data_IF_111946709423
#
_entry.id   IF_111946709423
#
_cell.length_a   1.000
_cell.length_b   1.000
_cell.length_c   1.000
_cell.angle_alpha   90.00
_cell.angle_beta   90.00
_cell.angle_gamma   90.00
#
_symmetry.space_group_name_H-M   'P 1'
#
loop_
_entity.id
_entity.type
_entity.pdbx_description
1 polymer ?
#
# COMPACT_ATOMS: atom_id res chain seq x y z
N UNK A 1 64.77 -39.52 38.45
CA UNK A 1 64.74 -38.32 37.77
C UNK A 1 63.95 -38.67 36.32
N UNK A 2 62.70 -38.14 36.40
CA UNK A 2 61.95 -38.26 35.43
C UNK A 2 60.69 -37.08 35.46
N UNK A 3 61.25 -35.87 34.71
CA UNK A 3 60.33 -34.76 34.24
C UNK A 3 58.79 -35.52 33.75
N UNK A 4 57.62 -34.67 34.85
CA UNK A 4 56.62 -35.10 34.67
C UNK A 4 56.22 -33.33 34.18
N UNK A 5 55.72 -32.94 32.96
CA UNK A 5 55.58 -31.67 32.35
C UNK A 5 54.08 -32.21 31.85
N UNK A 6 53.01 -30.82 33.18
CA UNK A 6 51.64 -31.20 32.65
C UNK A 6 51.02 -29.82 31.57
N UNK A 7 50.38 -30.68 30.41
CA UNK A 7 49.83 -29.82 29.76
C UNK A 7 48.39 -29.04 30.10
N UNK A 8 48.30 -28.15 30.52
CA UNK A 8 47.22 -27.39 31.22
C UNK A 8 46.36 -27.00 29.49
N UNK A 9 45.17 -27.72 29.27
CA UNK A 9 44.28 -27.77 28.20
C UNK A 9 43.65 -26.68 28.10
N UNK A 10 43.61 -25.46 27.98
CA UNK A 10 42.18 -24.40 28.11
C UNK A 10 41.06 -24.76 26.55
N UNK A 11 40.26 -25.22 27.03
CA UNK A 11 38.97 -25.87 25.90
C UNK A 11 38.23 -24.28 25.96
N UNK A 12 38.59 -23.84 24.76
CA UNK A 12 38.09 -22.36 24.41
C UNK A 12 36.52 -22.96 24.58
N UNK A 13 35.20 -22.52 24.94
CA UNK A 13 34.07 -22.52 24.79
C UNK A 13 33.87 -21.36 23.40
N UNK A 14 33.82 -21.57 22.46
CA UNK A 14 33.26 -21.03 21.18
C UNK A 14 31.73 -20.77 21.53
N UNK A 15 30.80 -19.75 21.80
CA UNK A 15 29.55 -19.80 21.56
C UNK A 15 29.57 -19.59 20.13
N UNK A 16 28.57 -20.48 20.07
CA UNK A 16 28.25 -20.18 18.37
C UNK A 16 26.83 -19.72 18.30
N UNK A 17 26.93 -18.11 18.04
CA UNK A 17 25.59 -17.46 17.93
C UNK A 17 24.76 -18.62 16.62
N UNK A 18 23.64 -19.42 17.37
CA UNK A 18 22.87 -19.52 16.65
C UNK A 18 22.25 -18.93 15.29
N UNK A 19 22.59 -19.35 14.29
CA UNK A 19 21.57 -17.88 13.27
C UNK A 19 20.52 -18.04 13.39
N UNK A 20 19.92 -16.87 13.45
CA UNK A 20 18.26 -16.80 14.08
C UNK A 20 18.20 -17.33 12.47
N UNK A 21 16.91 -18.15 12.73
CA UNK A 21 15.99 -18.86 11.66
C UNK A 21 15.33 -17.64 11.56
N UNK A 22 16.10 -17.67 9.72
CA UNK A 22 15.28 -16.54 8.81
C UNK A 22 13.87 -17.25 8.36
N UNK A 23 12.84 -16.67 8.67
CA UNK A 23 11.69 -17.41 8.44
C UNK A 23 11.68 -17.53 6.81
N UNK A 24 11.59 -18.86 6.22
CA UNK A 24 12.18 -19.43 4.81
C UNK A 24 10.69 -18.44 4.09
N UNK A 25 10.53 -17.27 3.91
CA UNK A 25 10.24 -16.46 2.69
C UNK A 25 10.32 -16.47 1.65
N UNK A 26 9.48 -16.55 0.45
CA UNK A 26 9.90 -16.73 -0.82
C UNK A 26 10.51 -15.02 -0.84
N UNK A 27 11.06 -14.87 -1.71
CA UNK A 27 11.56 -13.81 -2.56
C UNK A 27 10.34 -12.63 -2.75
N UNK A 28 10.58 -11.22 -1.99
CA UNK A 28 9.67 -10.36 -2.46
C UNK A 28 9.07 -10.61 -3.99
N UNK A 29 9.96 -10.74 -4.52
CA UNK A 29 9.73 -10.30 -6.27
C UNK A 29 8.52 -11.56 -6.59
N UNK A 30 8.93 -12.68 -5.99
CA UNK A 30 8.35 -14.24 -6.82
C UNK A 30 6.64 -14.18 -5.64
N UNK A 31 6.21 -13.49 -4.46
CA UNK A 31 5.60 -13.01 -3.66
C UNK A 31 4.77 -12.02 -4.72
N UNK A 32 5.36 -11.35 -4.96
CA UNK A 32 4.47 -10.07 -5.61
C UNK A 32 4.08 -10.94 -6.94
N UNK A 33 4.86 -11.43 -7.93
CA UNK A 33 4.48 -12.01 -8.76
C UNK A 33 3.89 -13.35 -9.01
N UNK A 34 4.02 -14.47 -8.63
CA UNK A 34 2.69 -15.27 -8.10
C UNK A 34 1.83 -15.11 -7.67
N UNK A 35 1.33 -13.87 -7.05
CA UNK A 35 -0.39 -14.09 -6.56
C UNK A 35 -1.21 -13.94 -7.71
N UNK A 36 -2.51 -14.24 -7.25
CA UNK A 36 -3.59 -14.29 -7.63
C UNK A 36 -4.55 -12.96 -8.50
N UNK A 37 -5.30 -12.81 -8.53
CA UNK A 37 -6.13 -11.36 -9.08
C UNK A 37 -7.51 -11.76 -9.07
N UNK A 38 -8.24 -10.66 -8.63
CA UNK A 38 -7.83 -9.20 -8.17
C UNK A 38 -6.91 -9.13 -7.12
N UNK A 39 -6.15 -8.61 -6.87
CA UNK A 39 -5.17 -8.20 -5.77
C UNK A 39 -5.34 -7.19 -4.98
N UNK A 40 -5.97 -7.04 -3.88
CA UNK A 40 -6.67 -6.05 -2.80
C UNK A 40 -5.27 -5.21 -1.73
N UNK A 41 -4.92 -4.11 -1.51
CA UNK A 41 -4.28 -3.87 -0.55
C UNK A 41 -5.05 -2.82 0.54
N UNK A 42 -4.41 -2.83 1.66
CA UNK A 42 -4.98 -1.93 2.73
C UNK A 42 -4.08 -0.96 2.78
N UNK A 43 -4.72 0.20 3.13
CA UNK A 43 -3.91 1.73 3.34
C UNK A 43 -4.12 1.65 5.01
N UNK A 44 -2.80 1.45 5.75
CA UNK A 44 -2.90 1.65 7.24
C UNK A 44 -3.36 0.32 7.38
N UNK A 45 -4.19 0.76 8.49
CA UNK A 45 -4.33 -0.76 9.30
C UNK A 45 -6.03 -0.61 9.58
N UNK A 46 -6.83 0.40 8.43
CA UNK A 46 -7.95 0.98 8.44
C UNK A 46 -9.10 -0.61 7.97
N UNK A 47 -9.41 -1.13 8.97
CA UNK A 47 -9.84 -2.30 8.71
C UNK A 47 -11.51 -1.88 9.65
N UNK A 48 -12.57 -1.65 8.25
CA UNK A 48 -13.75 -1.42 8.51
C UNK A 48 -14.93 -2.94 7.41
N UNK A 49 -14.87 -3.91 7.76
CA UNK A 49 -15.31 -4.44 6.62
C UNK A 49 -16.32 -5.13 7.59
N UNK A 50 -18.12 -5.41 7.42
CA UNK A 50 -18.65 -5.55 8.01
C UNK A 50 -19.08 -7.18 8.01
N UNK A 51 -18.48 -7.34 6.85
CA UNK A 51 -18.65 -9.04 6.66
C UNK A 51 -17.38 -9.91 7.50
N UNK A 52 -16.21 -8.93 7.84
CA UNK A 52 -15.86 -10.07 8.77
C UNK A 52 -15.04 -9.12 9.75
N UNK A 53 -16.38 -9.13 11.00
CA UNK A 53 -16.10 -8.35 12.33
C UNK A 53 -14.75 -8.66 13.32
N UNK A 54 -14.33 -7.48 13.73
CA UNK A 54 -13.06 -8.05 14.36
C UNK A 54 -13.23 -7.89 16.12
N UNK A 55 -13.26 -8.96 16.30
CA UNK A 55 -13.43 -8.95 17.88
C UNK A 55 -12.00 -8.55 18.58
N UNK A 56 -11.42 -9.22 17.98
CA UNK A 56 -9.74 -9.83 18.28
C UNK A 56 -8.99 -9.64 17.58
N UNK A 57 -7.45 -10.05 17.98
CA UNK A 57 -6.01 -9.53 17.23
C UNK A 57 -5.81 -10.85 15.74
N UNK A 58 -6.76 -12.10 16.77
CA UNK A 58 -6.76 -13.29 15.28
C UNK A 58 -7.82 -12.88 13.99
N UNK A 59 -8.67 -12.22 14.48
CA UNK A 59 -9.79 -11.89 13.96
C UNK A 59 -8.96 -10.46 12.67
N UNK A 60 -8.48 -9.54 13.39
CA UNK A 60 -7.91 -8.67 12.40
C UNK A 60 -7.16 -9.02 11.86
N UNK A 61 -6.37 -10.19 11.45
CA UNK A 61 -5.07 -10.41 11.04
C UNK A 61 -5.94 -11.87 9.77
N UNK A 62 -7.12 -12.10 10.10
CA UNK A 62 -7.73 -12.72 9.23
C UNK A 62 -7.88 -11.68 8.17
N UNK A 63 -8.98 -10.71 8.32
CA UNK A 63 -9.17 -9.51 7.49
C UNK A 63 -8.10 -8.96 6.70
N UNK A 64 -7.23 -8.64 7.82
CA UNK A 64 -5.86 -8.19 6.83
C UNK A 64 -5.35 -9.35 5.74
N UNK A 65 -5.12 -10.16 6.19
CA UNK A 65 -4.73 -11.35 5.12
C UNK A 65 -5.84 -11.73 3.93
N UNK A 66 -6.64 -10.99 3.75
CA UNK A 66 -7.68 -11.40 2.54
C UNK A 66 -6.82 -9.87 1.67
N UNK A 67 -6.14 -9.20 1.97
CA UNK A 67 -5.68 -8.55 0.85
C UNK A 67 -3.90 -8.79 1.16
N UNK A 68 -2.93 -8.45 -0.22
CA UNK A 68 -2.06 -8.93 -0.92
C UNK A 68 -0.87 -8.13 -0.09
N UNK A 69 -1.33 -6.67 -0.29
CA UNK A 69 -0.45 -5.86 0.12
C UNK A 69 -1.02 -4.84 1.71
N UNK A 70 -0.03 -4.71 2.74
CA UNK A 70 -0.50 -3.76 3.58
C UNK A 70 0.45 -2.34 3.78
N UNK A 71 0.37 -1.06 4.69
CA UNK A 71 1.30 -0.29 5.39
C UNK A 71 0.75 -0.26 6.82
N UNK A 72 1.60 -0.01 7.62
CA UNK A 72 0.70 0.67 8.99
C UNK A 72 2.40 1.61 9.10
N UNK A 73 1.97 2.48 10.36
CA UNK A 73 2.68 3.68 10.75
C UNK A 73 2.74 3.17 12.02
N UNK A 74 4.18 2.53 12.77
CA UNK A 74 4.09 2.25 13.88
C UNK A 74 4.44 3.83 14.94
N UNK A 75 3.44 4.79 14.83
CA UNK A 75 3.69 5.70 15.91
C UNK A 75 2.63 5.56 16.79
N UNK A 76 2.89 5.10 18.12
CA UNK A 76 2.10 4.42 19.73
C UNK A 76 0.98 5.80 19.99
N UNK A 77 1.06 6.47 18.90
CA UNK A 77 -0.17 7.89 19.45
C UNK A 77 -0.96 8.24 18.70
N UNK A 78 -1.23 7.86 17.27
CA UNK A 78 -2.42 7.65 16.16
C UNK A 78 -3.81 7.29 16.98
N UNK A 79 -3.81 7.63 18.20
CA UNK A 79 -5.20 7.98 19.46
C UNK A 79 -5.27 5.87 19.87
N UNK A 80 -6.63 6.29 20.98
CA UNK A 80 -6.93 5.53 21.74
C UNK A 80 -7.68 3.84 20.66
N UNK A 81 -7.15 2.89 20.54
CA UNK A 81 -8.52 2.49 19.50
C UNK A 81 -7.90 1.99 18.23
N UNK A 82 -6.27 2.44 18.03
CA UNK A 82 -5.98 1.97 16.80
C UNK A 82 -5.23 1.04 16.76
N UNK A 83 -5.63 -0.03 16.55
CA UNK A 83 -4.59 -1.15 16.48
C UNK A 83 -3.40 -2.37 15.61
N UNK A 84 -2.40 -1.46 15.67
CA UNK A 84 -1.56 -1.88 14.60
C UNK A 84 -1.57 -3.47 14.53
N UNK A 85 -1.41 -4.01 12.63
CA UNK A 85 -1.56 -5.79 12.78
C UNK A 85 -0.43 -6.07 13.08
N UNK A 86 0.95 -5.42 13.04
CA UNK A 86 2.23 -6.36 13.47
C UNK A 86 2.19 -5.94 15.26
N UNK A 87 2.10 -4.47 15.19
CA UNK A 87 2.34 -3.99 16.76
C UNK A 87 3.79 -3.62 17.12
N UNK A 88 4.43 -3.27 15.91
CA UNK A 88 5.76 -2.66 16.07
C UNK A 88 6.01 -1.68 17.23
N UNK A 89 6.93 -1.32 17.77
CA UNK A 89 7.19 0.02 19.04
C UNK A 89 8.41 0.33 19.11
N UNK A 90 8.52 1.70 18.70
CA UNK A 90 9.86 2.23 18.43
C UNK A 90 10.42 2.32 20.18
N UNK A 91 11.73 1.86 20.33
CA UNK A 91 12.28 1.58 22.17
C UNK A 91 12.84 3.11 22.00
N UNK A 92 12.01 4.17 22.33
CA UNK A 92 12.59 5.36 22.43
C UNK A 92 11.49 6.53 22.76
N UNK A 93 11.36 7.29 24.18
CA UNK A 93 10.66 8.35 24.28
C UNK A 93 10.22 9.39 22.97
N UNK A 94 10.51 9.78 22.40
CA UNK A 94 10.89 10.84 21.29
C UNK A 94 10.76 9.63 20.02
N UNK A 95 9.57 8.96 19.52
CA UNK A 95 10.54 7.97 18.31
C UNK A 95 11.19 8.44 17.11
N UNK A 96 10.80 9.52 16.67
CA UNK A 96 12.07 10.40 15.64
C UNK A 96 13.01 10.25 16.18
N UNK A 97 13.97 9.45 17.58
CA UNK A 97 15.20 9.39 17.97
C UNK A 97 15.73 8.28 18.18
N UNK A 98 14.54 7.54 17.92
CA UNK A 98 15.33 5.93 18.09
C UNK A 98 15.96 5.27 17.20
N UNK A 99 16.53 4.16 17.64
CA UNK A 99 17.76 3.46 17.14
C UNK A 99 16.94 2.04 16.87
N UNK A 100 16.21 1.37 17.54
CA UNK A 100 15.57 0.08 17.36
C UNK A 100 14.40 0.08 18.07
N UNK A 101 14.14 -1.07 17.92
CA UNK A 101 12.63 -1.10 18.67
C UNK A 101 12.57 -2.22 19.15
N UNK A 102 11.45 -2.00 20.25
CA UNK A 102 11.54 -2.88 21.58
C UNK A 102 11.47 -4.35 21.26
N UNK A 103 12.03 -5.33 22.58
CA UNK A 103 12.25 -6.73 21.85
C UNK A 103 11.08 -7.19 21.99
N UNK A 104 9.96 -6.76 23.00
CA UNK A 104 8.99 -7.65 22.93
C UNK A 104 7.86 -6.89 21.40
N UNK A 105 7.86 -6.25 21.19
CA UNK A 105 6.78 -5.64 20.56
C UNK A 105 7.70 -6.34 19.13
N UNK A 106 8.93 -6.41 18.87
CA UNK A 106 9.47 -7.00 17.61
C UNK A 106 9.15 -8.48 17.88
N UNK A 107 9.05 -9.08 18.83
CA UNK A 107 8.61 -10.52 19.34
C UNK A 107 7.19 -10.72 18.40
N UNK A 108 6.46 -9.84 19.21
CA UNK A 108 5.19 -10.05 18.67
C UNK A 108 4.93 -9.73 17.25
N UNK A 109 5.77 -8.84 16.38
CA UNK A 109 5.52 -8.02 15.40
C UNK A 109 5.91 -9.51 14.70
N UNK A 110 6.61 -10.49 14.59
CA UNK A 110 7.02 -11.15 14.24
C UNK A 110 6.33 -12.27 14.31
N UNK A 111 5.66 -12.71 15.32
CA UNK A 111 4.18 -13.83 15.47
C UNK A 111 3.60 -13.56 14.32
N UNK A 112 2.65 -12.02 14.36
CA UNK A 112 1.78 -12.14 13.79
C UNK A 112 2.49 -12.26 12.46
N UNK A 113 3.43 -11.36 11.41
CA UNK A 113 3.49 -11.52 10.18
C UNK A 113 3.88 -13.30 9.74
N UNK A 114 4.42 -14.31 10.90
CA UNK A 114 4.03 -15.49 10.39
C UNK A 114 2.54 -15.69 10.28
N UNK A 115 1.66 -15.40 11.28
CA UNK A 115 0.80 -15.64 11.10
C UNK A 115 0.00 -15.21 9.58
N UNK A 116 0.23 -13.87 8.91
CA UNK A 116 -0.25 -13.26 7.64
C UNK A 116 -0.01 -14.18 6.83
N UNK A 117 1.17 -14.92 7.06
CA UNK A 117 1.98 -15.22 5.77
C UNK A 117 1.38 -16.74 5.92
N UNK A 118 0.91 -17.08 6.61
CA UNK A 118 0.42 -18.61 6.74
C UNK A 118 -0.91 -18.74 6.12
N UNK A 119 -1.37 -17.85 5.80
CA UNK A 119 -2.93 -16.91 5.03
C UNK A 119 -3.05 -16.72 4.73
N UNK A 120 -2.00 -16.22 3.76
CA UNK A 120 -1.58 -15.27 2.92
C UNK A 120 -0.13 -15.45 2.30
N UNK A 121 0.61 -16.43 1.43
CA UNK A 121 2.04 -16.18 1.51
C UNK A 121 2.35 -15.29 0.62
N UNK A 122 1.80 -14.52 -0.20
CA UNK A 122 1.84 -13.37 -1.25
C UNK A 122 2.19 -11.87 -0.31
N UNK A 123 1.50 -12.09 0.74
CA UNK A 123 1.26 -10.79 1.63
C UNK A 123 2.92 -9.97 1.54
N UNK A 124 2.43 -8.86 1.53
CA UNK A 124 3.35 -7.62 1.01
C UNK A 124 3.41 -6.35 2.41
N UNK A 125 4.29 -6.36 3.35
CA UNK A 125 4.01 -5.19 4.48
C UNK A 125 5.05 -4.27 3.93
N UNK A 126 4.60 -2.97 4.19
CA UNK A 126 5.16 -1.97 4.12
C UNK A 126 5.39 -1.19 5.63
N UNK A 127 6.69 -0.78 5.71
CA UNK A 127 6.65 0.37 7.23
C UNK A 127 6.73 1.87 6.79
N UNK A 128 5.81 2.57 6.61
CA UNK A 128 5.35 4.25 6.68
C UNK A 128 6.91 4.91 7.89
N UNK A 129 7.20 5.44 7.07
CA UNK A 129 8.59 6.41 7.64
C UNK A 129 8.34 7.96 7.47
N UNK A 130 8.11 8.62 8.82
CA UNK A 130 7.68 10.28 9.13
C UNK A 130 9.57 10.89 8.15
N UNK A 131 8.74 11.79 7.69
CA UNK A 131 9.43 12.47 7.22
C UNK A 131 9.04 13.96 6.85
N UNK A 132 7.65 14.06 6.38
CA UNK A 132 7.56 15.51 6.10
C UNK A 132 7.00 16.25 7.30
N UNK A 133 6.36 15.52 8.18
CA UNK A 133 5.31 15.55 9.31
C UNK A 133 5.22 14.76 10.43
N UNK A 134 5.48 15.20 11.46
CA UNK A 134 5.04 14.36 12.85
C UNK A 134 4.32 14.47 13.99
N UNK A 135 3.62 13.95 14.68
CA UNK A 135 3.44 14.69 16.22
C UNK A 135 4.37 15.35 17.11
N UNK A 136 3.74 15.94 17.69
CA UNK A 136 4.76 17.03 18.93
C UNK A 136 5.74 15.79 19.80
N UNK A 137 5.22 14.69 20.17
CA UNK A 137 5.83 13.63 20.98
C UNK A 137 7.08 13.07 20.01
N UNK A 138 7.01 13.54 18.51
CA UNK A 138 7.93 12.32 17.95
C UNK A 138 9.58 13.41 18.29
N UNK A 139 9.78 14.00 18.58
CA UNK A 139 10.90 15.09 19.15
C UNK A 139 10.73 15.69 20.17
N UNK A 140 11.92 16.06 20.79
CA UNK A 140 11.77 17.05 21.60
C UNK A 140 11.54 18.20 20.83
N UNK A 141 10.86 19.49 21.81
CA UNK A 141 10.25 20.74 21.74
C UNK A 141 11.98 21.54 20.93
N UNK A 142 12.97 21.37 21.52
CA UNK A 142 14.16 22.69 21.18
C UNK A 142 15.01 21.58 20.21
N UNK A 143 14.07 20.12 19.89
CA UNK A 143 15.11 19.92 18.33
C UNK A 143 15.51 20.72 17.28
N UNK A 144 16.43 20.83 16.87
CA UNK A 144 16.93 21.40 15.08
C UNK A 144 15.92 20.51 14.05
N UNK A 145 15.38 19.68 14.37
CA UNK A 145 14.94 19.28 13.03
C UNK A 145 13.54 19.10 13.26
N UNK A 146 12.65 19.92 14.22
CA UNK A 146 11.51 20.93 13.62
C UNK A 146 11.78 22.04 12.27
N UNK A 147 10.75 22.07 11.59
CA UNK A 147 11.01 23.04 10.66
C UNK A 147 10.24 24.20 11.08
N UNK A 148 10.76 25.61 11.81
CA UNK A 148 10.38 27.10 12.58
C UNK A 148 10.59 27.71 11.70
N UNK A 149 9.36 29.20 11.95
CA UNK A 149 8.99 29.84 11.19
C UNK A 149 9.74 31.21 11.86
N UNK A 150 9.52 32.46 10.87
CA UNK A 150 10.79 33.73 11.15
C UNK A 150 10.91 33.77 13.13
N UNK A 151 9.78 33.64 13.51
CA UNK A 151 9.68 33.94 14.78
C UNK A 151 10.29 32.67 16.07
N UNK A 152 10.60 31.38 14.98
CA UNK A 152 11.11 30.49 15.67
C UNK A 152 10.46 29.72 16.10
N UNK A 153 8.99 29.60 15.88
CA UNK A 153 7.48 28.79 16.27
C UNK A 153 7.40 27.74 15.20
N UNK A 154 7.32 26.38 16.48
CA UNK A 154 7.50 25.20 15.02
C UNK A 154 5.99 25.47 14.23
N UNK A 155 6.55 25.22 12.85
CA UNK A 155 5.94 24.88 12.13
C UNK A 155 4.27 23.93 12.21
N UNK A 156 3.19 23.85 11.88
CA UNK A 156 2.21 23.33 11.72
C UNK A 156 2.26 22.14 10.34
N UNK A 157 1.94 21.03 10.26
CA UNK A 157 1.87 20.45 9.19
C UNK A 157 0.22 19.88 9.20
N UNK A 158 0.21 18.57 8.75
CA UNK A 158 -1.04 18.70 8.94
C UNK A 158 -2.02 18.37 10.07
N UNK A 159 -3.64 19.04 9.95
CA UNK A 159 -4.38 19.17 11.01
C UNK A 159 -5.39 18.29 11.05
N UNK A 160 -5.48 16.95 10.32
CA UNK A 160 -6.75 16.46 10.18
C UNK A 160 -6.71 15.56 11.00
N UNK A 161 -5.92 14.86 11.90
CA UNK A 161 -6.05 13.89 12.62
C UNK A 161 -5.85 14.11 14.47
N UNK A 162 -6.09 13.54 15.21
CA UNK A 162 -6.36 13.05 16.49
C UNK A 162 -5.61 14.56 17.38
N UNK A 163 -4.42 14.33 17.02
CA UNK A 163 -3.36 15.32 17.52
C UNK A 163 -2.70 16.24 16.26
N UNK A 164 -2.44 17.66 16.52
CA UNK A 164 -1.92 18.17 14.64
C UNK A 164 -0.40 18.01 14.81
N UNK A 165 0.34 17.49 13.72
CA UNK A 165 1.32 17.69 13.11
C UNK A 165 2.04 18.50 12.82
N UNK A 166 3.05 18.52 13.27
CA UNK A 166 4.45 19.79 12.72
C UNK A 166 5.22 19.10 11.90
N UNK A 167 5.72 20.37 11.22
CA UNK A 167 6.62 20.06 9.82
C UNK A 167 8.10 19.81 10.43
N UNK A 168 8.80 18.78 9.96
CA UNK A 168 9.81 18.01 9.84
C UNK A 168 11.03 18.97 8.93
N UNK A 169 12.17 19.41 9.55
CA UNK A 169 13.08 20.00 7.96
C UNK A 169 13.83 19.70 7.46
N UNK A 170 13.38 18.83 6.65
CA UNK A 170 13.80 18.19 6.07
C UNK A 170 15.32 18.43 4.79
N UNK A 171 15.41 19.59 5.01
CA UNK A 171 16.92 20.12 4.72
C UNK A 171 17.88 19.80 5.47
N UNK A 172 17.44 19.28 7.00
CA UNK A 172 18.49 19.42 7.75
C UNK A 172 19.47 17.68 7.91
N UNK A 173 20.29 17.62 7.38
CA UNK A 173 21.04 16.73 7.32
C UNK A 173 20.69 15.62 7.95
N UNK A 174 21.08 15.79 9.76
CA UNK A 174 20.54 14.98 10.26
C UNK A 174 19.43 14.02 10.15
N UNK A 175 18.45 15.06 10.13
CA UNK A 175 17.25 14.31 10.20
C UNK A 175 17.07 13.64 8.98
N UNK A 176 17.41 13.79 7.58
CA UNK A 176 17.72 12.96 6.66
C UNK A 176 18.80 11.77 6.70
N UNK A 177 19.10 11.68 7.26
CA UNK A 177 20.47 10.54 7.71
C UNK A 177 19.15 9.79 8.51
N UNK A 178 18.86 10.22 9.60
CA UNK A 178 18.02 9.66 10.73
C UNK A 178 16.63 8.57 9.77
N UNK A 179 16.09 9.43 9.10
CA UNK A 179 15.62 8.89 8.00
C UNK A 179 15.54 7.56 7.91
N UNK A 180 16.37 7.75 6.40
CA UNK A 180 16.84 6.43 5.95
C UNK A 180 18.18 5.54 7.24
N UNK A 181 18.06 5.96 8.20
CA UNK A 181 18.70 5.11 9.07
C UNK A 181 17.33 3.90 9.65
N UNK A 182 15.96 4.58 10.33
CA UNK A 182 15.21 4.30 10.47
C UNK A 182 14.38 3.63 9.52
N UNK A 183 14.04 3.92 8.32
CA UNK A 183 13.97 3.06 7.23
C UNK A 183 15.01 1.78 7.31
N UNK A 184 16.16 2.14 7.21
CA UNK A 184 16.84 0.57 7.41
C UNK A 184 16.25 -0.39 8.27
N UNK A 185 16.38 0.18 9.97
CA UNK A 185 15.77 -0.64 11.03
C UNK A 185 15.13 -1.29 10.93
N UNK A 186 13.60 -1.02 9.99
CA UNK A 186 12.57 -1.60 9.65
C UNK A 186 12.31 -2.68 8.87
N UNK A 187 12.92 -2.84 7.90
CA UNK A 187 13.32 -3.77 6.64
C UNK A 187 14.31 -4.57 7.09
N UNK A 188 15.57 -4.32 8.05
CA UNK A 188 16.30 -4.86 8.85
C UNK A 188 15.42 -6.41 9.44
N UNK A 189 14.63 -5.42 10.67
CA UNK A 189 13.93 -6.43 11.65
C UNK A 189 13.09 -7.90 11.16
N UNK A 190 12.99 -7.92 9.49
CA UNK A 190 12.48 -9.05 9.38
C UNK A 190 10.56 -9.17 9.20
N UNK A 191 10.18 -8.07 9.68
CA UNK A 191 8.95 -7.65 9.51
C UNK A 191 8.37 -7.34 8.30
N UNK A 192 8.94 -5.82 7.91
CA UNK A 192 8.98 -5.54 6.62
C UNK A 192 9.40 -5.78 5.49
N UNK A 193 8.88 -5.50 4.10
CA UNK A 193 9.65 -6.06 3.30
C UNK A 193 9.89 -4.89 2.09
N UNK A 194 9.62 -3.57 2.53
CA UNK A 194 9.97 -2.22 2.20
C UNK A 194 9.44 -0.87 2.63
N UNK A 195 9.10 -0.23 2.43
CA UNK A 195 8.59 1.98 2.75
C UNK A 195 8.08 1.94 2.22
N UNK A 196 7.06 3.08 3.33
CA UNK A 196 6.04 3.58 2.55
C UNK A 196 6.23 5.46 2.71
N UNK A 197 5.92 6.42 2.10
CA UNK A 197 6.02 7.46 2.04
C UNK A 197 5.24 7.97 2.14
N UNK A 198 4.04 8.46 2.58
CA UNK A 198 3.12 9.95 2.44
C UNK A 198 3.71 10.98 1.51
N UNK A 199 2.69 11.62 1.23
CA UNK A 199 2.91 13.00 1.19
C UNK A 199 3.45 13.54 -0.31
N UNK A 200 3.79 13.23 -1.40
CA UNK A 200 4.40 13.29 -2.83
C UNK A 200 5.66 13.22 -2.46
N UNK A 201 6.40 12.81 -1.74
CA UNK A 201 7.85 12.32 -1.52
C UNK A 201 8.86 13.25 -1.46
N UNK A 202 9.70 13.22 -1.40
CA UNK A 202 11.17 13.99 -0.99
C UNK A 202 12.09 13.30 -1.88
N UNK A 203 12.70 13.78 -3.25
CA UNK A 203 13.91 13.28 -4.00
C UNK A 203 14.86 12.60 -3.24
N UNK A 204 15.60 13.80 -2.56
CA UNK A 204 16.58 13.60 -1.36
C UNK A 204 16.29 12.66 -0.38
N UNK A 205 15.25 12.44 -0.01
CA UNK A 205 14.94 11.44 1.41
C UNK A 205 14.52 9.89 0.24
N UNK A 206 14.33 10.04 -0.91
CA UNK A 206 13.40 8.96 -1.26
C UNK A 206 15.31 8.06 -1.47
N UNK A 207 15.93 8.92 -2.00
CA UNK A 207 17.40 8.77 -2.68
C UNK A 207 18.06 7.39 -1.86
N UNK A 208 17.98 8.50 -0.54
CA UNK A 208 19.02 8.09 0.85
C UNK A 208 18.35 6.91 1.52
N UNK A 209 16.91 6.52 1.21
CA UNK A 209 15.80 5.91 1.64
C UNK A 209 16.71 4.22 0.65
N UNK A 210 16.32 4.81 -0.17
CA UNK A 210 17.17 3.29 -1.48
C UNK A 210 18.63 2.69 -1.10
N UNK A 211 19.42 4.14 -0.69
CA UNK A 211 20.77 3.56 -0.70
C UNK A 211 21.10 2.77 0.81
N UNK A 212 20.05 3.01 1.80
CA UNK A 212 19.98 2.73 3.30
C UNK A 212 19.48 1.14 3.03
N UNK A 213 18.39 1.17 2.57
CA UNK A 213 17.63 -0.32 2.16
C UNK A 213 18.30 -1.48 1.25
N UNK A 214 18.39 -0.87 0.07
CA UNK A 214 19.16 -1.42 -0.94
C UNK A 214 18.13 -1.76 -2.29
N UNK A 215 18.30 -2.16 -2.92
CA UNK A 215 17.65 -3.02 -4.13
C UNK A 215 16.30 -3.84 -3.83
N UNK A 216 16.96 -4.82 -2.91
CA UNK A 216 15.91 -5.63 -2.98
C UNK A 216 14.48 -6.16 -2.05
N UNK A 217 14.61 -4.33 -1.21
CA UNK A 217 13.33 -3.77 -0.68
C UNK A 217 12.46 -3.12 -1.47
N UNK A 218 11.38 -2.66 -1.02
CA UNK A 218 10.35 -1.92 -1.66
C UNK A 218 10.53 -0.74 -1.48
N UNK A 219 10.35 0.61 -2.35
CA UNK A 219 9.46 1.73 -1.79
C UNK A 219 8.52 2.28 -2.91
N UNK A 220 7.30 2.50 -1.89
CA UNK A 220 6.31 3.31 -2.48
C UNK A 220 5.71 4.55 -2.04
N UNK A 221 5.39 5.58 -2.35
CA UNK A 221 5.38 7.14 -2.94
C UNK A 221 3.90 7.51 -2.82
N UNK A 222 3.34 7.74 -2.06
CA UNK A 222 1.69 8.95 -2.08
C UNK A 222 2.18 9.92 -3.16
N UNK A 223 2.05 9.92 -4.58
CA UNK A 223 2.52 10.41 -5.56
C UNK A 223 0.71 10.79 -6.55
N UNK A 224 -0.48 10.34 -5.72
CA UNK A 224 -1.55 10.34 -6.93
C UNK A 224 -1.58 10.02 -8.01
N UNK A 225 -2.07 10.89 -8.92
CA UNK A 225 -1.72 10.95 -10.51
C UNK A 225 -0.57 12.08 -11.02
N UNK A 226 0.38 12.31 -10.47
CA UNK A 226 1.63 13.63 -10.56
C UNK A 226 1.96 12.37 -10.97
N UNK A 227 2.50 12.07 -13.02
CA UNK A 227 3.13 12.04 -13.63
C UNK A 227 4.67 12.43 -13.49
N UNK A 228 4.99 13.92 -13.01
CA UNK A 228 5.89 14.98 -12.94
C UNK A 228 7.01 14.06 -11.73
N UNK A 229 6.32 13.95 -10.97
CA UNK A 229 6.97 13.17 -9.46
C UNK A 229 7.35 12.01 -10.05
N UNK A 230 6.29 11.08 -10.69
CA UNK A 230 6.62 10.12 -10.89
C UNK A 230 8.00 9.98 -12.12
N UNK A 231 8.04 10.99 -13.27
CA UNK A 231 9.53 11.16 -13.71
C UNK A 231 10.34 10.76 -12.44
N UNK A 232 10.50 12.01 -12.00
CA UNK A 232 11.56 12.06 -10.72
C UNK A 232 12.00 11.04 -10.28
N UNK A 233 10.44 10.25 -9.47
CA UNK A 233 11.41 9.27 -8.67
C UNK A 233 11.45 7.83 -9.14
N UNK A 234 11.20 7.53 -10.14
CA UNK A 234 11.25 6.36 -11.37
C UNK A 234 12.29 5.39 -11.28
N UNK A 235 13.71 5.96 -11.06
CA UNK A 235 14.76 5.09 -10.39
C UNK A 235 15.03 4.96 -9.47
N UNK A 236 14.45 5.05 -8.45
CA UNK A 236 14.56 5.06 -7.25
C UNK A 236 13.05 4.01 -6.66
N UNK A 237 12.15 4.56 -7.01
CA UNK A 237 10.90 3.66 -6.68
C UNK A 237 10.11 2.47 -7.29
N UNK A 238 9.34 1.56 -6.68
CA UNK A 238 8.56 0.06 -7.09
C UNK A 238 7.27 0.52 -7.59
N UNK A 239 6.45 1.99 -6.84
CA UNK A 239 5.70 1.83 -6.76
C UNK A 239 4.92 3.35 -6.50
N UNK A 240 3.46 3.41 -7.11
CA UNK A 240 3.32 5.03 -6.39
C UNK A 240 1.77 4.25 -5.67
N UNK A 241 1.48 4.86 -4.62
CA UNK A 241 0.01 5.19 -3.75
C UNK A 241 -0.88 6.34 -4.67
N UNK A 242 -1.75 6.15 -5.12
CA UNK A 242 -2.36 6.76 -6.00
C UNK A 242 -4.00 7.04 -4.91
N UNK A 243 -3.44 7.71 -4.06
CA UNK A 243 -4.80 8.18 -3.31
C UNK A 243 -5.91 9.34 -3.75
N UNK A 244 -6.99 8.50 -5.16
CA UNK A 244 -7.46 9.72 -6.00
C UNK A 244 -8.96 9.59 -5.40
N UNK A 245 -9.44 10.63 -5.74
CA UNK A 245 -11.08 11.25 -5.73
C UNK A 245 -11.71 11.95 -6.65
N UNK A 246 -11.63 10.78 -8.21
CA UNK A 246 -12.30 11.58 -9.34
C UNK A 246 -13.84 11.70 -9.51
N UNK A 247 -13.89 13.35 -9.64
CA UNK A 247 -15.25 13.91 -9.82
C UNK A 247 -15.90 13.08 -10.91
N UNK A 248 -17.39 12.67 -11.27
CA UNK A 248 -17.67 12.38 -12.51
C UNK A 248 -18.89 12.75 -12.01
N UNK A 249 -19.92 13.18 -12.94
CA UNK A 249 -21.91 13.29 -12.61
C UNK A 249 -22.35 12.16 -12.51
N UNK A 250 -21.75 10.95 -12.72
CA UNK A 250 -22.04 9.05 -12.65
C UNK A 250 -22.12 9.00 -11.18
N UNK A 251 -21.25 9.58 -10.32
CA UNK A 251 -20.98 9.27 -8.75
C UNK A 251 -22.27 9.39 -7.80
N UNK A 252 -21.97 8.34 -6.97
CA UNK A 252 -23.36 8.75 -5.82
C UNK A 252 -22.93 10.05 -5.03
N UNK A 253 -23.75 10.49 -4.59
CA UNK A 253 -22.90 11.49 -3.37
C UNK A 253 -22.46 10.65 -2.19
N UNK A 254 -20.98 11.22 -1.55
CA UNK A 254 -21.22 10.63 0.23
C UNK A 254 -21.36 11.91 0.89
N UNK A 255 -22.34 11.20 2.09
CA UNK A 255 -23.00 11.67 2.87
C UNK A 255 -21.41 12.77 3.51
N UNK A 256 -21.73 13.95 3.94
CA UNK A 256 -21.07 14.72 4.53
C UNK A 256 -19.82 15.30 3.75
N UNK A 257 -19.41 14.87 2.34
CA UNK A 257 -18.59 15.44 1.63
C UNK A 257 -19.11 17.13 1.28
N UNK A 258 -18.65 18.11 1.26
CA UNK A 258 -19.10 18.83 0.36
C UNK A 258 -18.80 18.77 -1.32
N UNK A 259 -19.80 18.73 -1.98
CA UNK A 259 -19.49 18.94 -3.68
C UNK A 259 -18.37 19.63 -4.42
N UNK A 260 -17.02 19.12 -4.82
CA UNK A 260 -16.30 19.85 -4.77
C UNK A 260 -16.85 21.11 -6.31
N UNK A 261 -15.99 21.85 -6.17
CA UNK A 261 -16.33 22.89 -7.62
C UNK A 261 -15.68 22.50 -8.82
N UNK A 262 -16.46 23.01 -9.68
CA UNK A 262 -16.61 22.55 -11.20
C UNK A 262 -14.61 22.68 -11.43
N UNK A 263 -13.91 23.97 -10.64
CA UNK A 263 -12.37 23.89 -11.06
C UNK A 263 -11.70 22.31 -10.56
N UNK A 264 -12.34 21.75 -9.53
CA UNK A 264 -11.31 20.40 -8.64
C UNK A 264 -11.76 19.28 -10.01
N UNK A 265 -13.11 19.20 -10.62
CA UNK A 265 -13.23 18.14 -10.99
C UNK A 265 -12.29 18.11 -12.62
N UNK A 266 -11.68 18.70 -12.78
CA UNK A 266 -10.68 19.31 -14.31
C UNK A 266 -9.25 18.87 -13.45
N UNK A 267 -9.09 18.94 -12.42
CA UNK A 267 -7.81 18.47 -11.35
C UNK A 267 -7.29 16.84 -11.86
N UNK A 268 -8.45 15.87 -11.34
CA UNK A 268 -8.32 14.54 -11.07
C UNK A 268 -9.95 14.19 -11.46
N UNK A 269 -9.37 13.79 -12.76
CA UNK A 269 -10.18 13.03 -14.11
C UNK A 269 -9.96 11.56 -14.00
N UNK A 270 -10.86 10.83 -14.41
CA UNK A 270 -10.48 9.18 -14.82
C UNK A 270 -9.08 9.07 -16.01
N UNK A 271 -9.27 10.25 -17.01
CA UNK A 271 -8.71 9.76 -18.27
C UNK A 271 -6.69 10.30 -17.77
N UNK A 272 -6.65 10.85 -16.74
CA UNK A 272 -5.24 11.47 -15.81
C UNK A 272 -4.89 10.00 -15.10
N UNK A 273 -5.95 9.38 -14.49
CA UNK A 273 -5.57 8.36 -13.70
C UNK A 273 -5.38 7.36 -14.43
N UNK A 274 -5.71 7.07 -15.72
CA UNK A 274 -5.28 6.36 -16.39
C UNK A 274 -4.05 6.15 -17.10
N UNK A 275 -3.88 7.49 -17.50
CA UNK A 275 -2.50 7.84 -17.87
C UNK A 275 -1.31 7.89 -17.14
N UNK A 276 -1.34 8.02 -15.85
CA UNK A 276 -0.33 8.31 -14.70
C UNK A 276 -0.20 7.07 -14.61
N UNK A 277 -1.26 5.70 -14.11
CA UNK A 277 -1.03 4.55 -14.31
C UNK A 277 -0.66 3.75 -14.89
N UNK A 278 -0.78 3.98 -16.35
CA UNK A 278 0.28 3.07 -17.39
C UNK A 278 1.59 3.75 -16.92
N UNK A 279 1.85 5.15 -17.11
CA UNK A 279 3.45 5.78 -16.71
C UNK A 279 4.02 4.87 -16.01
N UNK A 280 3.55 4.96 -14.56
CA UNK A 280 4.50 4.38 -13.46
C UNK A 280 4.41 2.72 -13.51
N UNK A 281 3.50 1.95 -14.25
CA UNK A 281 3.64 0.43 -14.81
C UNK A 281 4.72 0.73 -15.87
N UNK A 282 4.77 1.50 -16.63
CA UNK A 282 5.98 1.05 -17.55
C UNK A 282 7.52 1.30 -17.35
N UNK A 283 7.76 2.26 -16.15
CA UNK A 283 8.81 3.16 -15.70
C UNK A 283 9.63 2.78 -14.16
N UNK A 284 8.35 2.30 -13.46
CA UNK A 284 9.05 2.46 -12.42
C UNK A 284 9.71 0.96 -11.82
N UNK A 285 10.66 0.67 -11.26
CA UNK A 285 11.33 -0.49 -10.31
C UNK A 285 11.07 -1.75 -10.11
N UNK A 286 11.10 -2.61 -11.17
CA UNK A 286 10.69 -3.96 -10.41
C UNK A 286 11.09 -4.24 -9.38
N UNK A 287 10.01 -5.95 -8.43
CA UNK A 287 8.97 -5.92 -8.82
C UNK A 287 8.15 -4.37 -8.82
N UNK A 288 7.08 -4.38 -9.80
CA UNK A 288 6.05 -2.91 -9.41
C UNK A 288 5.22 -3.46 -8.15
N UNK A 289 4.35 -2.32 -7.90
CA UNK A 289 3.60 -2.03 -6.43
C UNK A 289 2.66 -1.20 -6.61
N UNK A 290 2.35 -0.89 -7.65
CA UNK A 290 1.64 0.40 -8.37
C UNK A 290 0.13 0.33 -7.02
N UNK A 291 -0.43 0.62 -6.83
CA UNK A 291 -1.51 0.89 -5.49
C UNK A 291 -2.47 1.97 -5.96
N UNK A 292 -3.61 1.53 -6.17
CA UNK A 292 -4.70 2.34 -7.10
C UNK A 292 -5.99 2.46 -6.18
N UNK A 293 -6.15 3.49 -5.05
CA UNK A 293 -7.04 3.67 -4.76
C UNK A 293 -8.14 4.55 -5.24
N UNK A 294 -9.69 4.78 -5.43
CA UNK A 294 -10.58 5.21 -5.75
C UNK A 294 -11.35 5.59 -4.09
N UNK A 295 -11.70 6.65 -4.02
CA UNK A 295 -12.70 6.98 -3.16
C UNK A 295 -14.24 7.25 -3.69
N UNK A 296 -15.31 6.22 -2.58
CA UNK A 296 -16.29 7.08 -3.13
C UNK A 296 -17.05 6.10 -2.48
N UNK A 297 -18.77 6.90 -2.44
CA UNK A 297 -19.90 5.70 -1.71
C UNK A 297 -19.45 4.26 -1.95
N UNK A 298 -19.47 3.63 -0.83
CA UNK A 298 -19.34 2.08 -0.39
C UNK A 298 -20.59 1.45 -1.40
N UNK A 299 -21.46 2.07 -1.42
CA UNK A 299 -22.99 1.05 -2.36
C UNK A 299 -22.44 1.60 -3.82
N UNK A 300 -21.84 2.47 -4.30
CA UNK A 300 -21.65 3.17 -6.07
C UNK A 300 -20.67 2.17 -6.33
N UNK A 301 -21.86 0.75 -6.81
CA UNK A 301 -21.03 -0.91 -7.03
C UNK A 301 -20.35 -0.79 -8.68
N UNK A 302 -20.88 0.29 -9.14
CA UNK A 302 -20.33 0.72 -10.79
C UNK A 302 -19.09 1.48 -10.47
N UNK A 303 -18.92 2.34 -9.84
CA UNK A 303 -17.56 3.01 -9.22
C UNK A 303 -16.61 2.04 -8.75
N UNK A 304 -16.82 1.46 -7.99
CA UNK A 304 -16.23 0.59 -7.35
C UNK A 304 -15.90 -0.65 -8.74
N UNK A 305 -16.61 -0.83 -8.93
CA UNK A 305 -16.09 -2.05 -10.42
C UNK A 305 -15.14 -1.13 -11.29
N UNK A 306 -15.69 -0.12 -11.59
CA UNK A 306 -14.69 0.28 -12.51
C UNK A 306 -12.91 0.62 -12.08
N UNK A 307 -12.70 0.76 -11.03
CA UNK A 307 -11.51 1.38 -9.94
C UNK A 307 -10.85 -0.20 -10.39
N UNK A 308 -11.80 -1.09 -9.49
CA UNK A 308 -10.99 -2.74 -9.81
C UNK A 308 -10.48 -2.96 -11.62
N UNK A 309 -11.31 -2.88 -12.53
CA UNK A 309 -11.33 -3.55 -13.66
C UNK A 309 -10.19 -2.51 -14.69
N UNK A 310 -10.05 -0.85 -14.41
CA UNK A 310 -8.94 0.21 -14.60
C UNK A 310 -7.75 -0.44 -14.19
N UNK A 311 -7.70 -0.92 -12.71
CA UNK A 311 -6.40 -1.52 -12.47
C UNK A 311 -5.95 -2.69 -12.88
N UNK A 312 -6.87 -4.06 -13.13
CA UNK A 312 -6.71 -4.93 -13.36
C UNK A 312 -6.45 -4.73 -15.36
N UNK A 313 -6.70 -4.08 -15.60
CA UNK A 313 -6.50 -4.09 -17.14
C UNK A 313 -5.12 -2.86 -17.50
N UNK A 314 -4.88 -2.40 -16.83
CA UNK A 314 -3.93 -1.52 -16.72
C UNK A 314 -2.52 -1.76 -16.21
N UNK A 315 -2.64 -2.61 -15.30
CA UNK A 315 -1.73 -2.29 -13.93
C UNK A 315 -1.47 -3.75 -13.61
N UNK A 316 -0.19 -4.53 -13.10
CA UNK A 316 -0.21 -5.69 -12.27
C UNK A 316 -0.16 -5.26 -10.86
N UNK A 317 -0.37 -4.15 -10.35
CA UNK A 317 -0.54 -3.27 -9.31
C UNK A 317 -1.75 -4.05 -8.30
N UNK A 318 -1.95 -3.34 -7.14
CA UNK A 318 -2.98 -3.85 -6.61
C UNK A 318 -4.51 -2.28 -6.64
N UNK A 319 -5.29 -2.77 -6.28
CA UNK A 319 -6.75 -1.90 -5.76
C UNK A 319 -7.08 -1.68 -5.00
N UNK A 320 -7.93 -0.50 -4.62
CA UNK A 320 -8.68 -0.34 -3.32
C UNK A 320 -9.85 0.21 -3.70
N UNK A 321 -11.35 0.25 -3.16
CA UNK A 321 -12.22 1.22 -2.75
C UNK A 321 -12.64 1.84 -2.04
N UNK A 322 -12.21 2.74 -1.30
CA UNK A 322 -12.82 2.89 0.25
C UNK A 322 -13.27 4.17 0.42
N UNK A 323 -13.73 4.64 1.73
CA UNK A 323 -14.29 5.91 1.80
C UNK A 323 -13.37 6.67 1.84
N UNK A 324 -13.99 8.37 1.04
CA UNK A 324 -13.14 9.47 1.43
C UNK A 324 -12.63 10.20 2.72
N UNK A 325 -11.33 10.86 2.16
CA UNK A 325 -11.36 12.00 3.66
C UNK A 325 -11.46 13.15 2.80
N UNK A 326 -11.89 13.96 3.78
CA UNK A 326 -12.40 13.84 5.63
C UNK A 326 -13.39 13.50 5.77
N UNK A 327 -13.90 12.31 5.76
CA UNK A 327 -15.14 11.98 6.36
C UNK A 327 -14.79 11.74 8.14
N UNK A 328 -16.22 11.86 8.85
CA UNK A 328 -15.96 11.55 10.54
C UNK A 328 -15.30 10.12 10.78
N UNK A 329 -15.72 9.16 10.07
CA UNK A 329 -14.92 8.10 10.08
C UNK A 329 -13.46 8.19 9.92
N UNK A 330 -12.12 7.43 10.31
CA UNK A 330 -11.35 7.10 9.81
C UNK A 330 -11.09 7.15 8.01
N UNK A 331 -10.24 7.70 7.04
CA UNK A 331 -10.38 7.81 5.58
C UNK A 331 -9.75 5.94 5.72
N UNK A 332 -9.61 5.54 4.10
CA UNK A 332 -9.50 4.43 3.93
C UNK A 332 -10.39 3.48 4.33
N UNK A 333 -11.54 3.33 4.60
CA UNK A 333 -11.98 2.41 5.54
C UNK A 333 -12.75 2.12 4.43
N UNK A 334 -13.29 0.42 3.99
CA UNK A 334 -13.62 -0.35 2.75
C UNK A 334 -14.70 -1.40 3.12
N UNK A 335 -15.18 -2.01 2.52
CA UNK A 335 -15.79 -2.81 2.24
C UNK A 335 -15.15 -3.90 1.19
N UNK A 336 -15.49 -5.10 2.28
CA UNK A 336 -15.08 -6.68 0.92
C UNK A 336 -15.95 -7.06 -0.05
N UNK A 337 -15.92 -6.40 -1.28
CA UNK A 337 -16.80 -7.11 -2.25
C UNK A 337 -16.10 -8.01 -2.50
N UNK A 338 -17.46 -8.97 -2.62
CA UNK A 338 -17.25 -10.19 -3.42
C UNK A 338 -16.73 -10.58 -4.72
N UNK A 339 -16.94 -9.40 -5.58
CA UNK A 339 -15.66 -9.22 -6.71
C UNK A 339 -14.32 -9.16 -6.53
N UNK A 340 -13.75 -9.23 -5.29
CA UNK A 340 -12.26 -9.47 -5.25
C UNK A 340 -11.79 -10.91 -4.97
N UNK A 341 -12.95 -11.72 -4.48
CA UNK A 341 -12.88 -13.19 -4.37
C UNK A 341 -12.88 -14.12 -5.28
N UNK A 342 -12.61 -13.42 -6.75
CA UNK A 342 -12.84 -14.29 -7.90
C UNK A 342 -11.02 -14.59 -7.98
N UNK A 343 -11.21 -15.75 -8.47
CA UNK A 343 -9.79 -16.54 -9.03
C UNK A 343 -9.31 -16.30 -10.40
N UNK A 344 -9.00 -15.47 -10.85
CA UNK A 344 -8.52 -15.43 -12.57
C UNK A 344 -7.39 -15.87 -12.88
N UNK A 345 -6.69 -15.92 -11.60
CA UNK A 345 -5.23 -16.43 -11.79
C UNK A 345 -3.87 -15.35 -12.25
N UNK A 346 -3.19 -15.51 -13.21
CA UNK A 346 -2.45 -14.40 -13.55
C UNK A 346 -2.61 -14.46 -14.75
N UNK A 347 -2.26 -12.51 -14.93
CA UNK A 347 -2.68 -12.37 -16.72
C UNK A 347 -1.85 -12.82 -17.59
N UNK A 348 -2.39 -13.23 -18.85
CA UNK A 348 -1.60 -14.02 -19.64
C UNK A 348 -1.16 -12.91 -20.76
N UNK A 349 -1.56 -11.92 -20.81
CA UNK A 349 -0.84 -10.42 -21.63
C UNK A 349 -1.07 -9.18 -20.88
N UNK A 350 -0.57 -8.16 -20.89
CA UNK A 350 -0.99 -6.72 -21.11
C UNK A 350 -2.05 -6.67 -21.40
N UNK A 351 -2.94 -5.70 -21.05
CA UNK A 351 -3.75 -4.83 -21.45
C UNK A 351 -3.80 -4.25 -22.13
N UNK A 352 -5.05 -4.29 -23.33
CA UNK A 352 -5.21 -3.79 -24.37
C UNK A 352 -6.38 -2.52 -24.85
N UNK A 353 -6.13 -1.53 -25.37
CA UNK A 353 -7.05 -0.53 -25.56
C UNK A 353 -7.62 -1.66 -27.08
N UNK A 354 -9.10 -1.41 -27.09
CA UNK A 354 -10.10 -2.38 -27.82
C UNK A 354 -10.36 -0.81 -28.92
N UNK A 355 -10.74 -0.73 -29.95
CA UNK A 355 -11.81 -0.33 -30.98
C UNK A 355 -12.55 0.82 -30.75
N UNK A 356 -13.38 0.44 -29.51
CA UNK A 356 -14.68 0.75 -29.17
C UNK A 356 -14.20 1.41 -27.95
N UNK A 357 -12.78 1.72 -27.75
CA UNK A 357 -12.01 3.17 -26.76
C UNK A 357 -12.29 1.91 -25.29
N UNK A 358 -13.15 0.81 -25.54
CA UNK A 358 -12.54 0.24 -23.80
C UNK A 358 -11.27 -0.48 -23.80
N UNK A 359 -10.85 -1.26 -22.57
CA UNK A 359 -9.56 -2.21 -22.34
C UNK A 359 -10.08 -3.29 -21.69
N UNK A 360 -9.19 -4.20 -22.29
CA UNK A 360 -9.54 -5.63 -22.23
C UNK A 360 -8.28 -6.34 -21.81
N UNK A 361 -8.06 -7.12 -20.61
CA UNK A 361 -6.99 -7.88 -20.38
C UNK A 361 -7.71 -9.77 -19.93
N UNK A 362 -6.39 -10.48 -20.41
CA UNK A 362 -6.85 -11.92 -20.58
C UNK A 362 -5.99 -12.27 -19.38
N UNK A 363 -6.69 -13.22 -18.42
CA UNK A 363 -6.20 -14.21 -17.16
C UNK A 363 -6.39 -15.48 -17.80
N UNK A 364 -5.47 -16.50 -16.68
CA UNK A 364 -5.98 -17.79 -16.68
C UNK A 364 -7.29 -17.92 -16.37
N UNK A 365 -7.97 -17.34 -15.69
CA UNK A 365 -9.50 -17.82 -15.24
C UNK A 365 -10.58 -16.92 -15.76
N UNK A 366 -9.99 -15.84 -16.84
CA UNK A 366 -11.08 -15.39 -17.36
C UNK A 366 -10.54 -13.91 -18.09
N UNK A 367 -11.90 -13.08 -18.41
CA UNK A 367 -11.47 -11.87 -18.78
C UNK A 367 -12.22 -10.53 -18.61
N UNK A 368 -10.99 -9.52 -18.41
CA UNK A 368 -11.69 -8.53 -17.65
C UNK A 368 -11.83 -7.01 -18.49
N UNK A 369 -12.54 -6.36 -18.45
CA UNK A 369 -13.29 -5.50 -19.85
C UNK A 369 -13.58 -3.83 -18.61
N UNK A 370 -12.78 -3.09 -18.54
CA UNK A 370 -13.09 -1.31 -18.24
C UNK A 370 -13.82 -0.60 -19.12
N UNK A 371 -14.45 -0.03 -19.06
CA UNK A 371 -14.88 1.11 -19.85
C UNK A 371 -14.94 2.38 -19.30
N UNK A 372 -14.27 3.25 -20.36
CA UNK A 372 -13.46 4.21 -19.58
C UNK A 372 -14.69 5.34 -19.22
N UNK A 373 -14.89 6.65 -18.22
CA UNK A 373 -15.90 7.60 -18.51
C UNK A 373 -15.53 8.72 -19.33
N UNK A 374 -16.54 8.87 -19.89
CA UNK A 374 -16.68 9.40 -21.77
C UNK A 374 -17.04 8.67 -22.52
N UNK A 375 -17.10 7.00 -22.43
CA UNK A 375 -17.20 6.76 -23.31
C UNK A 375 -18.53 5.89 -23.67
N UNK A 376 -18.80 5.74 -24.52
CA UNK A 376 -20.38 5.09 -24.85
C UNK A 376 -20.38 3.74 -24.45
N UNK A 377 -21.75 3.29 -24.04
CA UNK A 377 -21.75 1.72 -23.78
C UNK A 377 -21.88 0.81 -25.07
N UNK A 378 -20.56 -0.16 -24.28
CA UNK A 378 -20.06 -1.17 -25.79
C UNK A 378 -20.55 -2.37 -25.39
N UNK A 379 -20.78 -3.19 -26.10
CA UNK A 379 -21.03 -4.88 -26.37
C UNK A 379 -19.77 -5.32 -26.44
N UNK A 380 -19.41 -6.21 -25.10
CA UNK A 380 -18.72 -7.69 -25.06
C UNK A 380 -19.14 -8.78 -25.61
N UNK A 381 -18.55 -9.23 -27.13
CA UNK A 381 -18.37 -10.66 -27.08
C UNK A 381 -17.56 -11.63 -27.04
N UNK A 382 -17.83 -13.03 -27.01
CA UNK A 382 -16.88 -14.23 -26.11
C UNK A 382 -17.33 -15.17 -27.62
N UNK A 383 -16.10 -15.87 -28.00
CA UNK A 383 -16.58 -17.07 -28.82
C UNK A 383 -17.62 -18.46 -27.92
N UNK A 384 -17.18 -17.97 -26.55
CA UNK A 384 -18.06 -19.51 -25.85
C UNK A 384 -19.23 -18.34 -24.88
N UNK A 385 -19.99 -19.29 -23.99
CA UNK A 385 -20.45 -18.55 -22.49
C UNK A 385 -20.02 -18.53 -21.82
N UNK A 386 -20.15 -17.41 -21.46
CA UNK A 386 -19.16 -16.70 -20.11
C UNK A 386 -20.19 -15.94 -18.97
N UNK A 387 -19.40 -16.20 -17.67
CA UNK A 387 -20.38 -15.60 -16.37
C UNK A 387 -19.80 -14.31 -16.52
N UNK A 388 -20.81 -13.40 -15.89
CA UNK A 388 -20.61 -12.33 -15.73
C UNK A 388 -20.27 -12.23 -14.25
N UNK A 389 -19.15 -12.03 -13.21
CA UNK A 389 -18.75 -11.48 -11.98
C UNK A 389 -19.85 -11.09 -11.01
N UNK A 390 -20.33 -9.62 -11.19
CA UNK A 390 -21.05 -8.42 -10.88
C UNK A 390 -23.04 -8.99 -10.92
N UNK A 391 -23.44 -10.24 -11.70
CA UNK A 391 -24.55 -10.37 -11.62
C UNK A 391 -24.96 -11.41 -11.86
N UNK A 392 -23.79 -12.39 -12.60
CA UNK A 392 -23.69 -13.99 -12.26
C UNK A 392 -25.15 -14.16 -13.14
N UNK A 393 -25.11 -13.25 -14.26
CA UNK A 393 -25.47 -13.52 -15.66
C UNK A 393 -24.48 -14.66 -16.82
N UNK A 394 -25.62 -15.18 -17.69
CA UNK A 394 -24.40 -16.30 -18.22
C UNK A 394 -25.26 -15.91 -20.03
N UNK A 395 -23.99 -15.83 -20.80
CA UNK A 395 -23.99 -15.45 -22.30
C UNK A 395 -22.96 -15.41 -22.95
N UNK A 396 -22.68 -15.09 -23.98
CA UNK A 396 -21.72 -14.84 -25.08
C UNK A 396 -21.56 -13.47 -25.40
N UNK A 397 -22.18 -12.68 -24.46
CA UNK A 397 -22.44 -11.29 -24.82
C UNK A 397 -22.90 -10.46 -23.69
N UNK A 398 -22.14 -9.22 -24.00
CA UNK A 398 -22.76 -8.74 -22.59
C UNK A 398 -22.68 -7.39 -22.99
N UNK A 399 -23.52 -6.19 -22.41
CA UNK A 399 -23.29 -5.03 -22.61
C UNK A 399 -22.14 -4.17 -20.84
N UNK A 400 -21.27 -3.14 -21.09
CA UNK A 400 -21.00 -2.67 -20.55
C UNK A 400 -20.98 -0.82 -20.37
N UNK A 401 -21.34 -0.45 -19.29
CA UNK A 401 -21.68 0.83 -19.60
C UNK A 401 -20.48 2.24 -18.90
N UNK A 402 -20.36 3.33 -19.58
CA UNK A 402 -19.37 4.14 -19.08
C UNK A 402 -18.73 3.99 -18.08
N UNK A 403 -17.96 4.59 -17.59
CA UNK A 403 -17.08 4.62 -16.06
C UNK A 403 -17.74 3.16 -15.28
N UNK A 404 -17.36 1.94 -16.41
CA UNK A 404 -17.80 0.66 -15.35
C UNK A 404 -16.65 -0.64 -16.04
N UNK A 405 -17.23 -1.77 -15.62
CA UNK A 405 -16.00 -2.91 -15.92
C UNK A 405 -16.74 -3.88 -15.33
N UNK A 406 -16.19 -5.06 -15.44
CA UNK A 406 -16.71 -6.17 -15.05
C UNK A 406 -15.70 -7.42 -15.27
N UNK A 407 -15.89 -8.64 -14.82
CA UNK A 407 -14.79 -9.75 -14.67
C UNK A 407 -15.73 -10.64 -15.26
N UNK A 408 -15.24 -11.52 -16.38
CA UNK A 408 -15.82 -12.58 -17.14
C UNK A 408 -15.21 -13.86 -17.09
N UNK A 409 -15.65 -15.08 -16.20
CA UNK A 409 -15.16 -16.21 -16.28
C UNK A 409 -15.89 -17.17 -16.78
N UNK A 410 -14.99 -18.14 -17.65
CA UNK A 410 -15.45 -19.56 -18.07
C UNK A 410 -16.62 -20.17 -17.24
N UNK A 411 -17.36 -20.74 -17.84
CA UNK A 411 -18.82 -21.42 -17.35
C UNK A 411 -17.71 -22.54 -17.07
N UNK A 412 -17.97 -23.34 -16.05
CA UNK A 412 -17.10 -24.74 -15.49
C UNK A 412 -18.21 -25.73 -15.93
#
# INVERSE_FOLDING_TARGET
>A
MKNLLGLIGITLYMASCSPSQKVGMEPISERVNTRDYPSAFMAWYNIDMPEYPVENEDDRIKACAKHDLMWEEPLSQLGEGVDLILGLTWDHKHHGLATKFTEESLRHALTNRKKLQALNPNMVCLFEVRWRDAPMSFLPEDSDWWLRDEKGEIKKGWLGGWEPFYLLDYNNKGLLDNIARQAKIAVESGVYDGIMLDWSGNLEVIKRIREAIGNEKLIIVNIHDDIKDGIRYKDYINGAFMELNPIDSLSMPVDGLKLYSKEDVNKRNWSKIEEALQYFEANFLEPQINCLEVWGNRKDMRRMRATATLGLTMSDGYVLYADPNPLPTPDHYHDWYSFYDVKLGKPLAKGEKQLDGSWKRVFEGGTVVYNPYGNNEITVSFDKKMKRVSDSSISDTFKVQQRDGDIFVTVK
#
